data_IF_975154872986
#
_entry.id   IF_975154872986
#
_cell.length_a   1.000
_cell.length_b   1.000
_cell.length_c   1.000
_cell.angle_alpha   90.00
_cell.angle_beta   90.00
_cell.angle_gamma   90.00
#
_symmetry.space_group_name_H-M   'P 1'
#
loop_
_entity.id
_entity.type
_entity.pdbx_description
1 polymer ?
#
# COMPACT_ATOMS: atom_id res chain seq x y z
N UNK A 1 -57.10 26.10 -18.03
CA UNK A 1 -56.34 24.50 -17.39
C UNK A 1 -56.75 24.80 -16.25
N UNK A 2 -57.54 23.87 -15.54
CA UNK A 2 -57.05 23.52 -13.85
C UNK A 2 -56.62 23.81 -13.00
N UNK A 3 -56.58 24.01 -11.96
CA UNK A 3 -55.44 24.12 -10.33
C UNK A 3 -54.43 22.84 -10.81
N UNK A 4 -55.77 21.91 -10.98
CA UNK A 4 -54.71 20.48 -10.92
C UNK A 4 -54.46 20.22 -11.71
N UNK A 5 -54.28 20.59 -12.98
CA UNK A 5 -53.55 20.32 -14.00
C UNK A 5 -52.32 21.04 -13.98
N UNK A 6 -52.31 22.76 -13.80
CA UNK A 6 -50.87 23.14 -13.30
C UNK A 6 -50.15 22.43 -12.61
N UNK A 7 -50.75 21.96 -10.96
CA UNK A 7 -50.05 21.03 -9.88
C UNK A 7 -49.72 20.24 -10.94
N UNK A 8 -50.46 19.21 -11.75
CA UNK A 8 -50.21 18.13 -11.99
C UNK A 8 -48.68 18.30 -13.16
N UNK A 9 -48.64 19.28 -14.12
CA UNK A 9 -47.44 19.27 -14.73
C UNK A 9 -46.33 19.92 -13.98
N UNK A 10 -46.35 20.60 -12.68
CA UNK A 10 -45.87 20.64 -11.74
C UNK A 10 -44.75 19.55 -10.80
N UNK A 11 -45.52 18.77 -10.71
CA UNK A 11 -45.23 17.45 -10.17
C UNK A 11 -44.41 16.39 -10.77
N UNK A 12 -44.93 16.39 -12.45
CA UNK A 12 -44.06 15.57 -13.39
C UNK A 12 -42.79 16.13 -13.92
N UNK A 13 -42.46 17.85 -13.41
CA UNK A 13 -41.17 17.83 -14.19
C UNK A 13 -40.74 17.85 -13.05
N UNK A 14 -40.92 18.21 -11.67
CA UNK A 14 -39.96 17.62 -10.54
C UNK A 14 -39.69 15.99 -10.63
N UNK A 15 -40.69 15.32 -10.76
CA UNK A 15 -40.57 14.07 -10.80
C UNK A 15 -39.17 12.95 -12.30
N UNK A 16 -39.37 13.86 -13.09
CA UNK A 16 -38.80 13.91 -13.97
C UNK A 16 -37.22 14.31 -13.74
N UNK A 17 -36.96 15.59 -13.05
CA UNK A 17 -35.98 16.10 -12.35
C UNK A 17 -34.97 15.19 -11.31
N UNK A 18 -36.01 14.37 -10.54
CA UNK A 18 -35.52 13.50 -9.42
C UNK A 18 -35.23 12.76 -10.08
N UNK A 19 -35.69 11.93 -11.00
CA UNK A 19 -35.57 10.58 -11.57
C UNK A 19 -34.21 10.59 -12.50
N UNK A 20 -34.01 12.11 -13.35
CA UNK A 20 -32.95 12.32 -13.98
C UNK A 20 -31.30 12.01 -12.87
N UNK A 21 -31.44 12.69 -11.81
CA UNK A 21 -30.66 13.17 -11.25
C UNK A 21 -30.14 11.49 -10.08
N UNK A 22 -31.32 10.69 -9.92
CA UNK A 22 -31.34 9.55 -9.99
C UNK A 22 -30.32 8.90 -10.62
N UNK A 23 -30.53 8.56 -11.80
CA UNK A 23 -30.04 8.01 -13.05
C UNK A 23 -28.20 8.48 -13.23
N UNK A 24 -27.89 9.75 -12.70
CA UNK A 24 -27.25 10.32 -12.93
C UNK A 24 -26.41 9.83 -11.48
N UNK A 25 -27.01 9.81 -10.49
CA UNK A 25 -25.80 9.19 -9.27
C UNK A 25 -25.58 7.58 -9.63
N UNK A 26 -26.76 6.54 -10.02
CA UNK A 26 -26.57 5.43 -9.92
C UNK A 26 -25.57 5.17 -11.24
N UNK A 27 -25.82 5.76 -11.89
CA UNK A 27 -24.73 5.60 -13.06
C UNK A 27 -23.38 6.14 -12.40
N UNK A 28 -22.75 7.37 -12.06
CA UNK A 28 -21.84 7.38 -10.53
C UNK A 28 -20.78 5.97 -10.37
N UNK A 29 -22.33 5.74 -9.04
CA UNK A 29 -22.23 4.66 -8.52
C UNK A 29 -21.23 3.67 -8.69
N UNK A 30 -21.83 3.05 -10.06
CA UNK A 30 -21.44 1.73 -10.65
C UNK A 30 -20.31 1.89 -11.47
N UNK A 31 -20.04 3.13 -12.06
CA UNK A 31 -18.74 3.58 -12.39
C UNK A 31 -17.37 3.75 -11.29
N UNK A 32 -17.70 3.90 -10.15
CA UNK A 32 -16.75 3.98 -8.69
C UNK A 32 -16.58 2.34 -8.50
N UNK A 33 -17.39 1.72 -8.34
CA UNK A 33 -17.34 0.36 -8.41
C UNK A 33 -16.74 -0.76 -9.32
N UNK A 34 -17.08 -0.06 -10.29
CA UNK A 34 -16.41 -0.75 -11.89
C UNK A 34 -14.38 -0.51 -11.65
N UNK A 35 -14.40 1.03 -11.06
CA UNK A 35 -12.92 1.17 -11.08
C UNK A 35 -12.19 0.31 -9.83
N UNK A 36 -12.59 -1.02 -9.22
CA UNK A 36 -12.25 -1.71 -8.36
C UNK A 36 -12.51 -3.36 -8.78
N UNK A 37 -13.53 -2.84 -9.08
CA UNK A 37 -14.44 -4.83 -9.52
C UNK A 37 -14.61 -5.09 -10.79
N UNK A 38 -14.12 -6.59 -11.59
CA UNK A 38 -14.57 -6.62 -12.83
C UNK A 38 -16.14 -6.56 -12.92
N UNK A 39 -16.44 -5.84 -13.99
CA UNK A 39 -17.91 -5.44 -14.65
C UNK A 39 -18.43 -7.33 -14.85
N UNK A 40 -18.06 -8.12 -15.59
CA UNK A 40 -18.55 -9.61 -14.95
C UNK A 40 -19.34 -10.00 -13.51
N UNK A 41 -17.90 -9.46 -12.70
CA UNK A 41 -18.18 -9.86 -11.30
C UNK A 41 -19.88 -9.10 -10.67
N UNK A 42 -19.19 -7.72 -10.81
CA UNK A 42 -20.64 -6.28 -10.28
C UNK A 42 -21.76 -7.02 -10.89
N UNK A 43 -22.06 -7.74 -12.01
CA UNK A 43 -23.06 -8.36 -12.94
C UNK A 43 -23.51 -9.22 -12.22
N UNK A 44 -22.88 -10.79 -12.35
CA UNK A 44 -23.00 -11.19 -11.48
C UNK A 44 -23.71 -10.73 -10.13
N UNK A 45 -23.31 -10.27 -9.57
CA UNK A 45 -23.57 -9.39 -7.90
C UNK A 45 -25.18 -9.37 -7.75
N UNK A 46 -24.95 -8.42 -8.78
CA UNK A 46 -26.32 -7.51 -8.87
C UNK A 46 -27.69 -8.37 -9.92
N UNK A 47 -27.49 -9.30 -10.32
CA UNK A 47 -28.28 -10.43 -10.90
C UNK A 47 -28.86 -11.18 -9.51
N UNK A 48 -27.66 -11.64 -9.02
CA UNK A 48 -28.31 -12.22 -7.68
C UNK A 48 -29.11 -11.41 -6.55
N UNK A 49 -29.42 -10.10 -6.41
CA UNK A 49 -30.23 -9.32 -5.45
C UNK A 49 -31.24 -8.71 -5.95
N UNK A 50 -31.17 -8.44 -7.65
CA UNK A 50 -31.85 -7.04 -8.66
C UNK A 50 -32.99 -8.05 -9.44
N UNK A 51 -33.88 -7.42 -9.88
CA UNK A 51 -34.87 -8.22 -10.73
C UNK A 51 -34.33 -7.91 -12.14
N UNK A 52 -33.33 -6.89 -12.51
CA UNK A 52 -33.06 -6.25 -13.73
C UNK A 52 -32.12 -7.19 -14.20
N UNK A 53 -32.45 -7.82 -15.33
CA UNK A 53 -31.36 -8.80 -15.99
C UNK A 53 -30.04 -7.91 -16.08
N UNK A 54 -29.06 -7.55 -15.35
CA UNK A 54 -27.57 -7.61 -15.82
C UNK A 54 -26.78 -8.49 -16.22
N UNK A 55 -26.00 -8.43 -17.42
CA UNK A 55 -25.09 -8.99 -18.32
C UNK A 55 -23.84 -7.81 -18.13
N UNK A 56 -22.55 -8.11 -18.25
CA UNK A 56 -21.32 -7.24 -18.56
C UNK A 56 -21.64 -6.44 -19.77
N UNK A 57 -22.28 -6.95 -20.84
CA UNK A 57 -22.77 -6.23 -21.86
C UNK A 57 -24.16 -5.20 -21.68
N UNK A 58 -24.83 -5.43 -20.76
CA UNK A 58 -25.79 -3.97 -20.26
C UNK A 58 -25.21 -3.13 -19.45
N UNK A 59 -24.27 -3.60 -18.97
CA UNK A 59 -23.65 -2.69 -17.29
C UNK A 59 -22.75 -1.98 -18.35
N UNK A 60 -21.69 -2.51 -19.48
CA UNK A 60 -21.09 -1.71 -20.73
C UNK A 60 -22.15 -0.52 -21.42
N UNK A 61 -23.44 -1.21 -21.82
CA UNK A 61 -24.22 -0.19 -22.76
C UNK A 61 -23.94 0.49 -22.07
N UNK A 62 -24.66 0.49 -20.68
CA UNK A 62 -25.25 1.89 -20.03
C UNK A 62 -24.33 2.21 -19.73
N UNK A 63 -23.11 2.44 -18.75
CA UNK A 63 -22.03 3.20 -19.05
C UNK A 63 -21.56 4.39 -20.46
N UNK A 64 -21.70 3.58 -20.87
CA UNK A 64 -21.43 4.58 -22.26
C UNK A 64 -22.53 4.99 -23.28
N UNK A 65 -23.64 4.68 -22.30
CA UNK A 65 -24.56 5.55 -23.05
C UNK A 65 -25.07 5.54 -24.05
N UNK A 66 -25.16 3.56 -24.80
CA UNK A 66 -25.94 3.11 -25.60
C UNK A 66 -26.76 1.97 -25.14
N UNK A 67 -28.14 2.28 -24.36
CA UNK A 67 -29.07 2.05 -24.01
C UNK A 67 -29.81 3.32 -23.41
N UNK A 68 -30.90 3.09 -22.92
CA UNK A 68 -31.48 3.72 -22.43
C UNK A 68 -31.25 4.05 -21.01
N UNK A 69 -30.92 4.94 -20.00
CA UNK A 69 -30.52 5.14 -18.72
C UNK A 69 -31.69 4.64 -17.84
N UNK A 70 -30.73 3.10 -16.84
CA UNK A 70 -31.56 2.65 -16.08
C UNK A 70 -31.37 3.31 -14.51
N UNK A 71 -31.85 3.29 -13.67
CA UNK A 71 -32.02 3.05 -12.56
C UNK A 71 -31.80 1.78 -11.57
N UNK A 72 -30.99 1.46 -10.82
CA UNK A 72 -30.76 0.67 -9.60
C UNK A 72 -32.17 0.30 -8.75
N UNK A 73 -32.81 -0.65 -8.39
CA UNK A 73 -33.52 -1.33 -7.64
C UNK A 73 -32.75 -0.48 -5.70
N UNK A 74 -33.52 -0.63 -4.92
CA UNK A 74 -32.99 0.00 -3.46
C UNK A 74 -31.78 -0.59 -3.08
N UNK A 75 -32.01 -2.13 -3.43
CA UNK A 75 -31.52 -3.22 -3.10
C UNK A 75 -29.69 -3.35 -3.96
N UNK A 76 -30.25 -3.24 -5.05
CA UNK A 76 -28.87 -2.97 -6.24
C UNK A 76 -28.21 -1.71 -5.62
N UNK A 77 -28.90 -0.60 -5.54
CA UNK A 77 -27.64 0.48 -4.51
C UNK A 77 -27.27 0.10 -3.60
N UNK A 78 -28.08 -0.38 -2.35
CA UNK A 78 -27.16 -0.91 -1.43
C UNK A 78 -26.20 -1.83 -1.27
N UNK A 79 -26.17 -3.02 -2.22
CA UNK A 79 -24.99 -3.91 -2.77
C UNK A 79 -24.09 -2.98 -3.10
N UNK A 80 -23.98 -2.14 -3.81
CA UNK A 80 -23.02 -1.24 -5.05
C UNK A 80 -22.44 -0.51 -3.52
N UNK A 81 -22.92 0.04 -2.99
CA UNK A 81 -22.50 1.23 -1.61
C UNK A 81 -21.59 -0.05 -0.65
N UNK A 82 -22.07 -0.94 -0.26
CA UNK A 82 -21.55 -2.30 0.58
C UNK A 82 -20.14 -2.31 -0.42
N UNK A 83 -19.98 -2.24 -1.26
CA UNK A 83 -18.77 -2.67 -2.09
C UNK A 83 -17.35 -1.34 -1.70
N UNK A 84 -17.49 -0.42 -2.06
CA UNK A 84 -17.30 0.56 -1.41
C UNK A 84 -16.59 0.46 -0.10
N UNK A 85 -15.64 0.94 0.22
CA UNK A 85 -15.09 1.62 1.43
C UNK A 85 -16.22 2.62 2.54
N UNK A 86 -16.15 2.33 3.41
CA UNK A 86 -17.04 3.06 4.80
C UNK A 86 -16.21 4.32 4.95
N UNK A 87 -16.23 5.69 5.30
CA UNK A 87 -15.43 6.57 5.45
C UNK A 87 -15.24 6.15 7.10
N UNK A 88 -13.84 6.65 8.06
CA UNK A 88 -13.89 6.28 9.13
C UNK A 88 -14.31 6.78 10.29
N UNK A 89 -14.21 6.22 11.22
CA UNK A 89 -15.32 6.89 12.60
C UNK A 89 -15.18 8.38 12.46
N UNK A 90 -13.83 8.72 12.54
CA UNK A 90 -13.55 9.92 12.82
C UNK A 90 -13.59 11.16 11.49
N UNK A 91 -14.64 10.66 10.36
CA UNK A 91 -15.00 11.65 9.31
C UNK A 91 -16.24 12.57 9.90
N UNK A 92 -16.25 13.97 9.53
CA UNK A 92 -15.23 14.42 8.75
C UNK A 92 -14.36 15.60 9.51
N UNK A 93 -14.16 15.11 10.48
CA UNK A 93 -13.20 15.77 11.34
C UNK A 93 -11.61 14.63 11.71
N UNK A 94 -10.73 15.39 11.10
CA UNK A 94 -9.33 14.69 11.08
C UNK A 94 -8.48 15.30 11.49
N UNK A 95 -7.40 14.50 12.57
CA UNK A 95 -6.62 15.12 13.29
C UNK A 95 -5.21 16.48 12.42
N UNK A 96 -4.94 15.43 11.72
CA UNK A 96 -3.71 15.92 10.24
C UNK A 96 -3.96 15.39 9.08
N UNK A 97 -3.00 15.90 8.35
CA UNK A 97 -3.02 15.77 6.37
C UNK A 97 -2.11 14.92 6.07
N UNK A 98 -2.55 14.07 5.06
CA UNK A 98 -1.30 13.17 5.03
C UNK A 98 -1.11 12.91 3.48
N UNK A 99 0.40 12.64 2.69
CA UNK A 99 -0.45 11.90 1.38
C UNK A 99 0.97 10.74 1.25
N UNK A 100 0.07 9.88 0.74
CA UNK A 100 0.75 8.36 0.64
C UNK A 100 1.47 8.17 -1.20
N UNK A 101 2.85 8.27 -1.11
CA UNK A 101 3.73 8.16 -2.60
C UNK A 101 4.10 6.95 -2.22
N UNK A 102 4.16 6.59 -3.72
CA UNK A 102 4.18 4.68 -4.00
C UNK A 102 3.29 3.62 -3.62
N UNK A 103 2.07 4.07 -3.23
CA UNK A 103 1.32 3.50 -1.62
C UNK A 103 1.26 2.35 -1.72
N UNK A 104 1.15 1.48 -3.09
CA UNK A 104 0.85 0.14 -3.40
C UNK A 104 -0.69 -0.40 -2.94
N UNK A 105 -1.07 -1.03 -1.82
CA UNK A 105 -2.10 -1.13 -1.38
C UNK A 105 -2.22 -0.51 0.33
N UNK A 106 -1.70 0.27 0.39
CA UNK A 106 -1.72 1.30 1.59
C UNK A 106 -1.68 0.75 2.96
N UNK A 107 -0.12 0.16 2.81
CA UNK A 107 0.14 -0.35 4.08
C UNK A 107 0.95 0.47 5.05
N UNK A 108 1.62 1.72 4.89
CA UNK A 108 1.76 2.74 5.50
C UNK A 108 0.50 3.49 5.63
N UNK A 109 -0.66 4.10 5.04
CA UNK A 109 -1.31 4.89 5.48
C UNK A 109 -2.24 4.06 6.09
N UNK A 110 -2.55 2.85 6.31
CA UNK A 110 -3.43 2.05 8.02
C UNK A 110 -2.94 2.91 9.08
N UNK A 111 -1.56 2.87 9.18
CA UNK A 111 -1.08 3.22 10.73
C UNK A 111 -1.33 4.70 10.65
N UNK A 112 -1.23 5.47 10.25
CA UNK A 112 -1.44 7.24 10.09
C UNK A 112 -3.21 6.99 9.88
N UNK A 113 -3.81 6.55 9.16
CA UNK A 113 -5.31 6.43 9.38
C UNK A 113 -5.87 6.15 10.91
N UNK A 114 -4.98 5.14 11.28
CA UNK A 114 -5.54 4.91 12.65
C UNK A 114 -5.25 6.02 14.06
N UNK A 115 -4.37 7.16 13.54
CA UNK A 115 -4.55 8.04 14.57
C UNK A 115 -4.93 9.02 14.31
N UNK A 116 -5.82 8.85 13.02
CA UNK A 116 -7.18 10.19 12.73
C UNK A 116 -6.01 10.85 11.61
N UNK A 117 -5.63 10.68 11.22
CA UNK A 117 -4.71 11.22 9.57
C UNK A 117 -5.86 11.07 8.75
N UNK A 118 -6.08 12.48 7.51
CA UNK A 118 -6.68 11.76 6.72
C UNK A 118 -5.46 12.07 5.02
N UNK A 119 -5.56 10.96 4.57
CA UNK A 119 -5.12 11.06 3.20
C UNK A 119 -5.68 11.98 2.08
N UNK A 120 -5.07 12.85 1.95
CA UNK A 120 -5.45 13.92 0.54
C UNK A 120 -4.39 13.49 -0.72
N UNK A 121 -3.74 12.88 -0.84
CA UNK A 121 -3.44 12.88 -2.12
C UNK A 121 -2.39 11.22 -2.13
N UNK A 122 -2.74 10.47 -3.17
CA UNK A 122 -2.11 9.06 -3.60
C UNK A 122 -1.62 8.70 -4.85
N UNK A 123 -0.08 8.64 -4.85
CA UNK A 123 0.08 7.85 -5.86
C UNK A 123 0.34 6.76 -6.17
N UNK A 124 0.17 5.52 -6.94
CA UNK A 124 0.48 4.60 -7.46
C UNK A 124 0.46 4.08 -9.05
N UNK A 125 1.11 3.58 -9.56
CA UNK A 125 1.19 3.33 -10.60
C UNK A 125 0.75 1.92 -11.55
N UNK A 126 0.86 1.07 -9.86
CA UNK A 126 0.24 -0.09 -10.45
C UNK A 126 -1.40 -0.53 -9.83
N UNK A 127 -2.00 -0.64 -11.30
CA UNK A 127 -3.44 -0.55 -11.58
C UNK A 127 -4.20 -1.20 -10.66
N UNK A 128 -3.14 -2.59 -10.97
CA UNK A 128 -3.94 -3.62 -9.95
C UNK A 128 -3.72 -3.40 -8.64
N UNK A 129 -2.78 -2.82 -8.25
CA UNK A 129 -2.95 -2.23 -6.73
C UNK A 129 -3.76 -0.80 -6.31
N UNK A 130 -4.27 -0.25 -7.27
CA UNK A 130 -4.72 0.82 -7.12
C UNK A 130 -6.10 0.37 -6.95
N UNK A 131 -6.64 -0.60 -7.85
CA UNK A 131 -7.91 -1.40 -7.76
C UNK A 131 -8.21 -2.04 -6.28
N UNK A 132 -7.18 -2.55 -5.51
CA UNK A 132 -7.09 -3.23 -4.18
C UNK A 132 -6.87 -2.23 -2.94
N UNK A 133 -6.18 -0.91 -3.43
CA UNK A 133 -5.86 -0.25 -2.83
C UNK A 133 -7.60 0.94 -2.40
N UNK A 134 -8.44 1.34 -3.77
CA UNK A 134 -9.60 1.74 -3.84
C UNK A 134 -10.85 0.96 -2.89
N UNK A 135 -11.01 -0.72 -3.09
CA UNK A 135 -11.56 -1.46 -2.26
C UNK A 135 -11.86 -1.57 -1.05
N UNK A 136 -10.40 -0.78 -0.18
CA UNK A 136 -10.41 -1.18 1.66
C UNK A 136 -9.91 0.48 1.88
N UNK A 137 -9.56 1.55 1.41
CA UNK A 137 -9.17 2.96 1.52
C UNK A 137 -10.56 3.95 1.46
N UNK A 138 -11.16 4.31 2.25
CA UNK A 138 -11.96 5.80 1.82
C UNK A 138 -11.29 6.70 1.35
N UNK A 139 -11.52 7.13 0.04
CA UNK A 139 -10.89 8.21 -0.40
C UNK A 139 -12.54 9.30 -0.73
N UNK A 140 -12.45 10.30 -0.35
CA UNK A 140 -13.16 11.34 -0.45
C UNK A 140 -12.59 12.06 -2.26
N UNK A 141 -13.72 12.44 -3.03
CA UNK A 141 -12.93 12.79 -4.37
C UNK A 141 -13.30 14.42 -3.82
N UNK A 142 -13.73 15.04 -3.21
CA UNK A 142 -14.00 16.20 -2.71
C UNK A 142 -12.63 17.14 -2.62
N UNK A 143 -11.79 16.43 -1.55
CA UNK A 143 -10.38 16.59 -1.01
C UNK A 143 -9.09 15.76 -1.29
N UNK A 144 -9.33 14.31 -1.79
CA UNK A 144 -8.51 13.43 -2.05
C UNK A 144 -8.18 13.51 -3.74
N UNK A 145 -7.00 13.57 -3.88
CA UNK A 145 -6.20 13.21 -5.39
C UNK A 145 -5.82 12.32 -5.75
N UNK A 146 -5.90 11.31 -6.61
CA UNK A 146 -4.74 9.84 -7.51
C UNK A 146 -4.08 10.60 -8.42
N UNK A 147 -3.37 9.62 -8.19
CA UNK A 147 -1.78 9.82 -9.58
C UNK A 147 -1.58 8.68 -9.55
N UNK A 148 -1.23 8.21 -10.66
CA UNK A 148 -0.70 7.16 -11.38
C UNK A 148 0.86 7.20 -11.54
N UNK A 149 1.37 8.02 -12.36
CA UNK A 149 2.99 8.66 -12.44
C UNK A 149 3.08 10.30 -11.77
N UNK A 150 3.85 10.02 -10.95
CA UNK A 150 4.71 11.06 -9.96
C UNK A 150 5.12 11.73 -10.91
N UNK A 151 5.94 11.65 -11.98
CA UNK A 151 6.50 12.36 -12.56
C UNK A 151 5.46 13.25 -13.61
N UNK A 152 4.53 13.05 -14.02
CA UNK A 152 3.41 14.04 -14.07
C UNK A 152 2.86 15.01 -13.41
N UNK A 153 3.29 15.22 -11.85
CA UNK A 153 3.33 15.72 -11.13
C UNK A 153 4.73 16.88 -10.86
N UNK A 154 5.60 15.96 -10.69
CA UNK A 154 7.10 16.80 -10.25
C UNK A 154 7.52 17.18 -11.45
N UNK A 155 7.35 16.77 -12.97
CA UNK A 155 7.91 17.23 -14.34
C UNK A 155 9.09 17.15 -13.92
N UNK A 156 9.89 15.71 -13.45
CA UNK A 156 11.03 15.43 -13.50
C UNK A 156 11.33 14.66 -14.76
N UNK A 157 10.60 14.17 -15.80
CA UNK A 157 11.01 13.62 -16.88
C UNK A 157 11.08 14.97 -18.05
N UNK A 158 10.73 16.15 -17.60
CA UNK A 158 10.49 17.57 -18.82
C UNK A 158 12.15 18.37 -18.42
N UNK A 159 12.90 18.23 -19.31
CA UNK A 159 13.93 19.04 -18.78
C UNK A 159 13.99 20.24 -19.76
N UNK A 160 12.76 20.83 -19.65
CA UNK A 160 13.02 22.30 -20.36
C UNK A 160 11.96 23.42 -19.34
N UNK A 161 11.74 22.52 -18.57
CA UNK A 161 10.79 22.94 -17.48
C UNK A 161 11.87 23.49 -16.41
N UNK A 162 11.59 25.13 -15.89
CA UNK A 162 12.24 25.31 -14.74
C UNK A 162 12.07 25.01 -13.56
N UNK A 163 13.17 24.81 -12.65
CA UNK A 163 12.71 24.27 -11.16
C UNK A 163 11.89 25.26 -10.53
N UNK A 164 11.46 26.32 -10.53
CA UNK A 164 10.47 26.98 -9.81
C UNK A 164 9.31 26.86 -10.81
N UNK A 165 9.06 26.65 -11.83
CA UNK A 165 7.56 26.36 -12.33
C UNK A 165 7.50 24.59 -11.91
N UNK A 166 8.06 23.54 -11.70
CA UNK A 166 7.95 22.35 -11.27
C UNK A 166 7.65 22.49 -9.63
N UNK A 167 8.66 23.57 -8.74
CA UNK A 167 7.75 23.42 -7.53
C UNK A 167 6.19 24.01 -7.87
N UNK A 168 5.99 24.82 -8.50
CA UNK A 168 4.42 25.97 -8.77
C UNK A 168 3.39 24.99 -9.02
N UNK A 169 3.88 23.75 -9.77
CA UNK A 169 2.61 22.61 -10.29
C UNK A 169 2.55 21.97 -9.30
N UNK A 170 3.83 21.41 -8.33
CA UNK A 170 3.81 20.36 -7.29
C UNK A 170 2.82 21.03 -5.86
N UNK A 171 2.88 22.45 -5.94
CA UNK A 171 2.26 23.22 -5.16
C UNK A 171 0.53 23.12 -5.16
N UNK A 172 0.30 23.48 -6.62
CA UNK A 172 -1.20 23.47 -6.89
C UNK A 172 -1.77 21.77 -7.32
N UNK A 173 -0.73 20.34 -7.30
CA UNK A 173 -1.81 19.11 -7.96
C UNK A 173 -1.79 18.85 -6.46
N UNK A 174 -0.55 18.83 -5.67
CA UNK A 174 0.05 18.16 -4.68
C UNK A 174 -0.49 19.29 -2.96
N UNK A 175 -2.12 18.65 -2.64
CA UNK A 175 -2.98 19.11 -1.37
C UNK A 175 -1.15 19.62 -0.36
N UNK A 176 -1.63 20.57 0.33
CA UNK A 176 -1.09 21.12 1.57
C UNK A 176 -1.36 19.79 2.89
N UNK A 177 -0.22 19.26 3.29
CA UNK A 177 0.05 17.87 4.39
C UNK A 177 0.86 18.19 5.27
N UNK A 178 0.50 17.57 6.95
CA UNK A 178 1.68 17.95 7.67
C UNK A 178 2.65 17.02 7.71
N UNK A 179 2.15 15.51 6.79
CA UNK A 179 2.61 14.45 7.13
C UNK A 179 3.00 13.95 5.45
N UNK A 180 4.75 13.30 5.09
CA UNK A 180 4.68 12.63 3.38
C UNK A 180 4.79 10.91 3.95
N UNK A 181 4.35 10.48 3.35
CA UNK A 181 4.52 9.13 3.40
C UNK A 181 5.36 8.66 2.07
N UNK A 182 6.30 7.49 1.90
CA UNK A 182 6.64 7.24 0.74
C UNK A 182 7.32 5.82 0.84
N UNK A 183 6.91 5.03 0.12
CA UNK A 183 7.66 3.60 0.32
C UNK A 183 8.57 3.52 -1.47
N UNK A 184 9.61 4.34 -1.47
CA UNK A 184 10.62 4.36 -2.93
C UNK A 184 10.85 3.65 -3.29
N UNK A 185 11.20 3.04 -4.14
CA UNK A 185 12.07 1.81 -4.54
C UNK A 185 13.80 1.55 -4.95
N UNK A 186 14.25 1.07 -4.44
CA UNK A 186 15.73 1.11 -4.34
C UNK A 186 16.33 1.33 -5.53
N UNK A 187 17.05 2.19 -6.23
CA UNK A 187 18.05 2.87 -7.23
C UNK A 187 18.98 3.24 -6.85
N UNK A 188 20.35 2.97 -8.03
CA UNK A 188 21.57 3.42 -7.88
C UNK A 188 21.58 4.99 -8.67
N UNK A 189 22.16 5.91 -7.72
CA UNK A 189 22.21 6.99 -8.41
C UNK A 189 23.56 7.27 -9.55
N UNK A 190 23.09 7.61 -10.69
CA UNK A 190 23.77 7.22 -11.97
C UNK A 190 24.43 8.96 -12.15
N UNK A 191 26.07 8.97 -12.24
CA UNK A 191 26.47 10.17 -12.23
C UNK A 191 26.74 11.10 -13.53
N UNK A 192 25.41 10.10 -14.71
CA UNK A 192 25.84 10.55 -16.23
C UNK A 192 25.37 11.67 -16.46
N UNK A 193 23.75 12.49 -15.84
CA UNK A 193 23.79 13.59 -15.65
C UNK A 193 24.39 15.06 -14.90
N UNK A 194 25.58 14.66 -14.41
CA UNK A 194 26.04 15.12 -13.34
C UNK A 194 27.52 15.80 -14.21
N UNK A 195 27.62 14.79 -14.32
CA UNK A 195 29.40 14.97 -15.73
C UNK A 195 28.77 16.23 -17.09
N UNK A 196 28.10 16.39 -17.32
CA UNK A 196 27.89 17.38 -18.39
C UNK A 196 27.76 19.29 -17.49
N UNK A 197 27.24 18.80 -16.27
CA UNK A 197 26.61 20.39 -15.70
C UNK A 197 27.41 20.79 -14.87
N UNK A 198 28.59 20.19 -14.51
CA UNK A 198 30.12 20.52 -13.72
C UNK A 198 31.54 21.09 -14.50
N UNK A 199 30.66 20.92 -16.01
CA UNK A 199 31.54 21.59 -17.25
C UNK A 199 31.19 22.50 -17.36
N UNK A 200 29.82 23.25 -16.64
CA UNK A 200 29.24 24.41 -17.08
C UNK A 200 28.96 25.66 -15.86
N UNK A 201 29.47 24.91 -14.75
CA UNK A 201 29.69 25.87 -13.49
C UNK A 201 28.22 26.38 -12.67
N UNK A 202 27.55 25.72 -13.12
CA UNK A 202 25.92 25.84 -12.49
C UNK A 202 26.09 25.13 -11.28
N UNK A 203 25.60 25.65 -10.37
CA UNK A 203 24.95 25.66 -9.01
C UNK A 203 24.93 24.12 -8.58
N UNK A 204 25.96 23.53 -7.44
CA UNK A 204 25.52 22.37 -6.80
C UNK A 204 24.64 22.69 -5.87
N UNK A 205 23.81 21.41 -6.13
CA UNK A 205 22.55 21.13 -4.98
C UNK A 205 22.05 19.62 -5.21
N UNK A 206 20.88 19.02 -4.43
CA UNK A 206 20.58 17.77 -4.50
C UNK A 206 19.91 17.14 -5.66
N UNK A 207 19.53 18.05 -6.36
CA UNK A 207 18.97 18.05 -7.79
C UNK A 207 19.87 17.56 -8.72
N UNK A 208 20.98 17.47 -8.53
CA UNK A 208 22.11 17.13 -9.62
C UNK A 208 21.80 15.57 -9.24
N UNK A 209 22.17 14.94 -7.96
CA UNK A 209 23.20 14.19 -7.28
C UNK A 209 21.77 12.86 -7.57
N UNK A 210 20.46 13.40 -7.51
CA UNK A 210 19.60 12.61 -7.18
C UNK A 210 18.74 12.19 -8.44
N UNK A 211 19.22 13.10 -9.47
CA UNK A 211 18.24 13.10 -11.10
C UNK A 211 18.13 11.86 -11.66
N UNK A 212 16.77 11.59 -11.96
CA UNK A 212 16.87 10.35 -12.91
C UNK A 212 15.99 9.00 -11.89
N UNK A 213 16.40 9.41 -10.49
CA UNK A 213 15.59 8.41 -9.90
C UNK A 213 14.26 8.48 -9.19
N UNK A 214 13.64 7.82 -8.37
CA UNK A 214 12.06 8.40 -8.25
C UNK A 214 12.19 8.37 -6.53
N UNK A 215 12.98 8.76 -5.92
CA UNK A 215 13.66 9.29 -4.54
C UNK A 215 14.28 10.48 -4.93
N UNK A 216 14.27 11.44 -6.64
CA UNK A 216 14.59 12.89 -6.81
C UNK A 216 13.15 13.48 -6.85
N UNK A 217 11.95 12.91 -7.14
CA UNK A 217 10.58 12.82 -7.39
C UNK A 217 9.84 13.30 -5.47
N UNK A 218 10.41 12.45 -4.66
CA UNK A 218 10.16 12.42 -3.79
C UNK A 218 10.34 13.77 -3.43
N UNK A 219 12.21 14.08 -3.44
CA UNK A 219 12.89 14.78 -2.48
C UNK A 219 12.06 16.54 -3.13
N UNK A 220 11.76 16.44 -4.45
CA UNK A 220 11.00 17.74 -4.79
C UNK A 220 9.78 18.10 -4.54
N UNK A 221 9.11 16.80 -3.98
CA UNK A 221 7.88 17.52 -3.30
C UNK A 221 8.09 18.11 -2.11
N UNK A 222 8.84 16.81 -1.10
CA UNK A 222 9.47 17.52 -0.03
C UNK A 222 9.83 19.10 0.09
N UNK A 223 10.93 19.31 -0.97
CA UNK A 223 11.15 20.63 -1.12
C UNK A 223 9.63 22.01 -1.42
N UNK A 224 8.82 21.22 -2.42
CA UNK A 224 7.92 22.04 -2.50
C UNK A 224 6.86 22.43 -1.29
N UNK A 225 6.46 21.25 -0.83
CA UNK A 225 5.03 21.38 0.21
C UNK A 225 5.54 21.20 1.55
N UNK A 226 6.55 21.33 1.76
CA UNK A 226 7.76 21.42 2.99
C UNK A 226 7.18 20.56 4.30
N UNK A 227 6.56 19.15 4.32
CA UNK A 227 5.75 18.42 5.33
C UNK A 227 6.71 19.02 6.56
N UNK A 228 5.88 18.96 7.89
CA UNK A 228 6.32 18.81 9.31
C UNK A 228 7.02 18.20 8.93
N UNK A 229 6.21 16.54 8.96
CA UNK A 229 7.02 15.22 9.00
C UNK A 229 7.40 14.34 7.54
N UNK A 230 8.01 13.72 7.58
CA UNK A 230 8.36 13.03 6.95
C UNK A 230 8.49 11.49 7.43
N UNK A 231 7.92 10.28 6.42
CA UNK A 231 8.29 8.63 6.69
C UNK A 231 8.54 8.02 5.43
N UNK A 232 9.91 7.80 5.12
CA UNK A 232 10.43 6.89 3.53
C UNK A 232 10.91 5.41 4.29
N UNK A 233 10.08 4.51 3.64
CA UNK A 233 10.33 3.38 3.89
C UNK A 233 11.03 2.88 2.82
N UNK A 234 12.48 1.90 2.73
CA UNK A 234 13.03 1.41 2.01
C UNK A 234 13.81 -0.21 2.50
N UNK A 235 14.51 -0.69 1.48
CA UNK A 235 14.88 -2.34 1.57
C UNK A 235 16.32 -2.27 2.99
N UNK A 236 15.81 -3.26 3.48
CA UNK A 236 17.22 -3.33 4.97
C UNK A 236 18.85 -2.87 4.18
N UNK A 237 18.75 -3.16 3.18
CA UNK A 237 20.28 -3.32 2.56
C UNK A 237 20.79 -2.41 1.87
N UNK A 238 19.85 -0.93 2.09
CA UNK A 238 20.32 0.25 1.62
C UNK A 238 21.30 0.96 2.51
N UNK A 239 21.68 0.59 3.05
CA UNK A 239 23.18 1.84 3.74
C UNK A 239 24.53 0.60 3.08
N UNK A 240 24.69 -0.51 2.58
CA UNK A 240 25.29 -1.31 1.71
C UNK A 240 25.11 -1.33 0.33
N UNK A 241 24.08 -0.95 -0.23
CA UNK A 241 23.53 -0.84 -1.69
C UNK A 241 24.77 0.36 -2.33
N UNK A 242 25.17 0.78 -3.71
CA UNK A 242 25.68 0.93 -4.17
C UNK A 242 27.41 0.92 -3.38
N UNK A 243 27.58 0.46 -2.70
CA UNK A 243 29.24 0.49 -1.95
C UNK A 243 29.05 1.31 -0.91
N UNK A 244 27.18 1.75 -0.38
CA UNK A 244 27.24 2.87 0.61
C UNK A 244 26.50 4.29 -0.05
N UNK A 245 26.75 4.44 -1.24
CA UNK A 245 26.78 5.97 -2.15
C UNK A 245 25.30 6.52 -2.23
N UNK A 246 24.45 5.34 -2.57
CA UNK A 246 22.66 5.38 -2.44
C UNK A 246 22.58 5.87 -1.18
N UNK A 247 22.68 5.35 0.09
CA UNK A 247 22.22 5.47 1.25
C UNK A 247 22.68 7.18 1.76
N UNK A 248 24.13 7.32 1.20
CA UNK A 248 25.08 8.58 1.68
C UNK A 248 24.37 10.10 0.71
N UNK A 249 23.65 9.91 -0.38
CA UNK A 249 23.17 10.50 -1.48
C UNK A 249 21.91 11.17 -0.51
N UNK A 250 21.27 9.98 -0.21
CA UNK A 250 19.45 10.18 0.19
C UNK A 250 19.86 11.03 1.57
N UNK A 251 20.74 10.92 2.70
CA UNK A 251 21.02 11.42 3.74
C UNK A 251 21.31 12.71 3.83
N UNK A 252 22.60 13.06 2.74
CA UNK A 252 23.00 14.26 2.17
C UNK A 252 21.74 15.41 1.51
N UNK A 253 21.33 14.72 0.62
CA UNK A 253 19.62 15.08 0.28
C UNK A 253 18.69 15.87 1.37
N UNK A 254 18.44 15.03 2.16
CA UNK A 254 17.41 14.77 3.29
C UNK A 254 17.65 15.88 4.34
N UNK A 255 19.35 16.31 4.52
CA UNK A 255 19.95 17.00 4.79
C UNK A 255 19.62 18.75 4.41
N UNK A 256 19.99 18.77 3.39
CA UNK A 256 20.19 19.99 2.35
C UNK A 256 18.29 20.56 2.06
N UNK A 257 17.41 19.92 2.62
CA UNK A 257 16.36 19.88 2.48
C UNK A 257 15.87 20.25 3.35
N UNK A 258 16.33 20.34 4.83
CA UNK A 258 16.02 21.23 5.92
C UNK A 258 15.35 20.23 6.87
N UNK A 259 15.86 19.10 7.06
CA UNK A 259 15.12 18.39 7.94
C UNK A 259 16.29 17.07 8.37
N UNK A 260 15.97 16.90 9.77
CA UNK A 260 16.61 16.23 10.84
C UNK A 260 16.14 14.91 10.63
N UNK A 261 16.55 14.01 10.22
CA UNK A 261 16.24 12.41 10.10
C UNK A 261 16.83 11.68 11.41
N UNK A 262 15.38 11.05 11.99
CA UNK A 262 16.05 10.56 13.65
C UNK A 262 16.72 8.85 13.14
N UNK A 263 17.65 9.18 14.42
CA UNK A 263 18.57 8.29 14.55
C UNK A 263 19.88 8.69 13.24
N UNK A 264 19.92 9.35 12.69
CA UNK A 264 20.80 9.52 11.01
C UNK A 264 22.61 9.20 11.45
N UNK A 265 22.82 8.76 12.83
CA UNK A 265 23.92 9.18 13.12
C UNK A 265 24.91 7.51 13.63
N UNK A 266 23.48 6.85 13.85
CA UNK A 266 23.69 5.30 14.13
C UNK A 266 23.91 4.78 12.84
N UNK A 267 24.85 4.05 12.36
CA UNK A 267 25.00 3.26 11.18
C UNK A 267 25.33 1.37 11.49
N UNK A 268 25.47 1.41 12.47
CA UNK A 268 25.47 -0.26 13.15
C UNK A 268 25.13 -0.91 13.10
N UNK A 269 25.30 -2.35 13.72
CA UNK A 269 24.28 -3.27 13.75
C UNK A 269 23.06 -3.37 14.00
N UNK A 270 23.15 -2.31 15.40
CA UNK A 270 21.79 -2.29 16.14
C UNK A 270 21.06 -0.82 15.91
N UNK A 271 21.35 -0.60 14.35
CA UNK A 271 20.50 0.45 13.83
C UNK A 271 19.05 0.53 13.89
N UNK A 272 18.59 1.46 14.53
CA UNK A 272 17.10 1.64 14.92
C UNK A 272 16.38 2.03 14.12
N UNK A 273 16.83 2.23 12.65
CA UNK A 273 15.94 2.67 11.65
C UNK A 273 15.93 1.49 10.82
N UNK A 274 16.56 0.02 11.06
CA UNK A 274 16.15 -1.06 10.56
C UNK A 274 14.88 -1.88 11.67
N UNK A 275 13.81 -2.04 11.46
CA UNK A 275 12.95 -2.61 12.22
C UNK A 275 12.30 -3.89 11.16
N UNK A 276 12.51 -4.88 11.77
CA UNK A 276 11.77 -5.86 11.59
C UNK A 276 10.46 -6.28 11.91
N UNK A 277 9.75 -7.09 10.76
CA UNK A 277 8.64 -7.06 11.26
C UNK A 277 8.02 -8.44 12.20
N UNK A 278 9.10 -9.18 12.69
CA UNK A 278 9.09 -10.17 13.61
C UNK A 278 8.10 -10.16 14.78
N UNK A 279 8.58 -8.84 15.39
CA UNK A 279 8.47 -8.68 16.89
C UNK A 279 6.70 -8.45 16.43
N UNK A 280 6.21 -8.28 15.54
CA UNK A 280 4.53 -8.07 15.45
C UNK A 280 3.90 -9.09 15.06
N UNK A 281 4.38 -10.01 13.84
CA UNK A 281 3.90 -10.89 13.05
C UNK A 281 5.09 -11.85 12.94
N UNK A 282 4.44 -12.84 12.69
CA UNK A 282 5.21 -14.15 12.58
C UNK A 282 6.36 -14.36 11.12
N UNK A 283 6.85 -13.67 10.56
CA UNK A 283 7.27 -13.42 9.65
C UNK A 283 8.95 -12.19 9.78
N UNK A 284 10.38 -13.17 8.91
CA UNK A 284 11.29 -12.26 8.94
C UNK A 284 10.89 -10.99 8.30
N UNK A 285 10.90 -9.51 8.06
CA UNK A 285 10.89 -8.68 7.45
C UNK A 285 11.45 -7.57 7.47
N UNK A 286 12.63 -7.67 7.76
CA UNK A 286 13.81 -6.03 7.67
C UNK A 286 13.37 -5.21 6.83
N UNK A 287 13.03 -3.81 7.12
CA UNK A 287 13.81 -2.47 6.48
C UNK A 287 13.68 -1.36 7.30
N UNK A 288 14.59 -0.55 6.30
CA UNK A 288 14.83 0.61 6.81
C UNK A 288 13.68 1.86 7.17
N UNK A 289 13.54 2.79 8.16
CA UNK A 289 12.68 3.33 8.06
C UNK A 289 13.01 4.80 8.35
N UNK A 290 12.87 5.77 7.56
CA UNK A 290 13.52 6.81 7.43
C UNK A 290 12.85 8.50 7.56
N UNK A 291 12.88 8.53 9.38
CA UNK A 291 11.54 9.32 9.85
C UNK A 291 12.37 10.79 9.66
N UNK A 292 11.69 11.84 9.38
CA UNK A 292 12.43 13.38 9.05
C UNK A 292 11.30 14.25 9.62
N UNK A 293 12.13 15.31 10.11
CA UNK A 293 11.28 16.05 10.71
C UNK A 293 11.60 17.51 10.47
N UNK A 294 11.12 18.27 10.14
CA UNK A 294 11.63 19.96 9.31
C UNK A 294 12.36 20.99 10.54
N UNK A 295 13.73 21.17 10.03
CA UNK A 295 14.20 21.60 11.54
C UNK A 295 14.07 22.93 12.16
N UNK A 296 13.61 23.67 10.98
CA UNK A 296 12.87 24.91 11.92
C UNK A 296 11.42 24.42 12.51
N UNK A 297 10.75 23.44 12.63
CA UNK A 297 10.01 23.53 13.53
C UNK A 297 10.25 23.15 15.30
N UNK A 298 11.79 22.81 15.14
CA UNK A 298 12.17 22.19 16.72
C UNK A 298 11.31 21.07 17.64
N UNK A 299 10.10 20.70 16.32
CA UNK A 299 9.54 19.68 17.07
C UNK A 299 10.24 17.99 17.81
N UNK A 300 11.12 17.42 16.92
CA UNK A 300 12.33 16.50 16.99
C UNK A 300 12.36 16.18 18.27
N UNK A 301 13.09 16.80 19.46
CA UNK A 301 13.50 16.74 20.56
C UNK A 301 12.94 15.65 21.44
N UNK A 302 14.00 14.57 21.33
CA UNK A 302 13.35 13.23 22.25
C UNK A 302 12.87 11.96 21.46
N UNK A 303 12.65 12.51 19.85
CA UNK A 303 12.39 11.52 19.13
C UNK A 303 13.69 10.10 18.74
N UNK A 304 13.22 9.33 19.18
CA UNK A 304 14.09 7.90 18.86
C UNK A 304 13.38 6.76 18.18
N UNK A 305 13.36 5.79 16.95
CA UNK A 305 13.12 4.80 16.54
C UNK A 305 13.82 3.29 17.61
N UNK A 306 14.23 3.98 18.33
CA UNK A 306 14.74 2.90 19.78
C UNK A 306 13.32 2.25 20.39
N UNK A 307 12.46 3.62 20.59
CA UNK A 307 11.41 3.28 21.40
C UNK A 307 10.24 2.20 20.70
N UNK A 308 10.01 2.20 19.47
CA UNK A 308 9.19 1.11 18.75
C UNK A 308 8.51 0.19 19.41
N UNK A 309 9.93 -0.02 20.29
CA UNK A 309 9.53 -1.48 21.05
C UNK A 309 8.49 -1.61 22.05
N UNK A 310 8.30 -0.20 22.52
CA UNK A 310 7.16 -0.15 23.75
C UNK A 310 5.51 -0.26 22.77
N UNK A 311 5.33 -0.55 21.35
CA UNK A 311 4.34 -0.82 20.76
C UNK A 311 4.29 -2.32 20.30
N UNK A 312 5.52 -2.99 20.51
CA UNK A 312 5.38 -4.69 20.50
C UNK A 312 4.27 -4.92 21.35
N UNK A 313 3.56 -6.05 20.65
CA UNK A 313 2.41 -6.70 20.91
C UNK A 313 2.94 -7.53 22.16
N UNK A 314 2.27 -7.30 23.19
CA UNK A 314 2.42 -8.33 24.84
C UNK A 314 2.52 -9.60 24.04
N UNK A 315 1.38 -10.18 23.58
CA UNK A 315 0.92 -11.12 22.46
C UNK A 315 1.15 -11.18 21.14
N UNK A 316 2.37 -12.05 20.54
CA UNK A 316 2.44 -11.94 19.03
C UNK A 316 1.98 -13.27 18.77
N UNK A 317 0.70 -13.16 17.24
CA UNK A 317 0.03 -14.38 17.02
C UNK A 317 1.09 -15.29 16.26
N UNK A 318 0.87 -15.93 16.66
CA UNK A 318 1.80 -17.67 16.09
C UNK A 318 1.14 -17.75 14.95
N UNK A 319 1.81 -18.29 14.09
CA UNK A 319 2.04 -18.56 12.66
C UNK A 319 0.69 -19.24 12.08
N UNK A 320 0.37 -20.47 13.03
CA UNK A 320 -0.72 -21.21 12.92
C UNK A 320 -2.20 -20.28 13.58
N UNK A 321 -2.57 -19.33 13.64
CA UNK A 321 -3.28 -18.68 13.72
C UNK A 321 -4.03 -17.83 13.03
N UNK A 322 -3.07 -17.36 11.80
CA UNK A 322 -3.19 -16.72 10.58
C UNK A 322 -3.65 -17.56 9.75
N UNK A 323 -3.82 -18.91 9.64
CA UNK A 323 -3.98 -19.51 8.78
C UNK A 323 -5.55 -19.69 8.99
N UNK A 324 -5.97 -19.89 7.69
CA UNK A 324 -7.54 -20.49 7.34
C UNK A 324 -7.77 -21.91 8.04
N UNK A 325 -8.68 -22.49 8.60
CA UNK A 325 -9.35 -23.47 9.25
C UNK A 325 -9.41 -24.28 7.69
N UNK A 326 -10.02 -24.11 6.73
CA UNK A 326 -10.25 -24.72 5.27
C UNK A 326 -9.91 -23.90 4.16
N UNK A 327 -9.38 -25.00 3.50
CA UNK A 327 -8.56 -24.23 2.41
C UNK A 327 -8.29 -25.19 0.94
N UNK A 328 -8.84 -24.55 0.04
CA UNK A 328 -9.03 -25.12 -1.41
C UNK A 328 -7.57 -26.09 -1.86
N UNK A 329 -7.89 -26.86 -2.22
CA UNK A 329 -7.14 -28.11 -2.44
C UNK A 329 -6.43 -27.69 -3.96
N UNK A 330 -6.38 -26.63 -4.55
CA UNK A 330 -5.84 -25.81 -5.74
C UNK A 330 -4.30 -25.31 -4.91
N UNK A 331 -4.34 -24.75 -3.41
CA UNK A 331 -3.41 -24.64 -3.34
C UNK A 331 -1.84 -25.67 -2.41
N UNK A 332 -2.90 -26.71 -2.24
CA UNK A 332 -1.42 -27.81 -2.21
C UNK A 332 -0.93 -27.85 -3.78
N UNK A 333 0.13 -28.39 -3.24
CA UNK A 333 1.65 -28.12 -4.42
C UNK A 333 1.24 -29.07 -5.24
N UNK A 334 1.15 -29.06 -6.63
CA UNK A 334 1.59 -30.64 -7.34
C UNK A 334 2.40 -31.58 -7.19
N UNK A 335 2.34 -32.77 -7.53
CA UNK A 335 3.17 -33.59 -7.43
C UNK A 335 4.67 -33.23 -8.14
N UNK A 336 4.48 -32.81 -9.18
CA UNK A 336 5.57 -32.23 -9.77
C UNK A 336 6.54 -31.10 -9.20
N UNK A 337 5.35 -30.05 -9.20
CA UNK A 337 6.30 -29.11 -8.17
C UNK A 337 6.82 -29.26 -6.92
N UNK A 338 6.25 -30.01 -6.38
CA UNK A 338 6.78 -30.50 -4.86
C UNK A 338 8.35 -31.25 -4.86
N UNK A 339 8.04 -32.55 -6.18
CA UNK A 339 9.33 -32.96 -6.50
C UNK A 339 10.38 -32.11 -7.06
N UNK A 340 9.98 -30.90 -7.60
CA UNK A 340 10.81 -29.85 -8.06
C UNK A 340 12.02 -29.22 -7.16
N UNK A 341 10.75 -28.66 -6.23
CA UNK A 341 11.40 -27.81 -5.03
C UNK A 341 12.35 -28.37 -4.08
N UNK A 342 11.71 -29.97 -3.84
CA UNK A 342 12.42 -30.76 -3.11
C UNK A 342 13.62 -31.29 -3.56
N UNK A 343 13.96 -31.86 -4.51
CA UNK A 343 15.18 -31.89 -5.23
C UNK A 343 16.39 -30.64 -5.08
N UNK A 344 15.43 -29.49 -5.77
CA UNK A 344 16.31 -27.78 -5.68
C UNK A 344 16.97 -28.00 -4.36
N UNK A 345 15.89 -27.96 -3.26
CA UNK A 345 16.78 -27.82 -2.03
C UNK A 345 17.67 -28.54 -1.56
N UNK A 346 17.28 -30.07 -2.13
CA UNK A 346 18.79 -31.37 -1.82
C UNK A 346 19.92 -30.93 -2.68
N UNK A 347 20.02 -30.36 -4.10
CA UNK A 347 21.01 -30.11 -4.45
C UNK A 347 21.95 -28.98 -4.05
N UNK A 348 20.91 -27.71 -3.32
CA UNK A 348 21.71 -26.81 -3.31
C UNK A 348 22.05 -27.14 -1.74
N UNK A 349 22.16 -27.48 -0.74
CA UNK A 349 21.94 -27.93 0.51
C UNK A 349 23.16 -28.57 0.64
N UNK A 350 23.41 -29.86 -0.81
CA UNK A 350 25.00 -30.70 -0.94
C UNK A 350 26.11 -30.05 -1.56
N UNK A 351 25.56 -28.35 -1.99
CA UNK A 351 26.64 -27.45 -2.79
C UNK A 351 27.07 -26.80 -1.33
N UNK A 352 26.56 -26.58 0.30
CA UNK A 352 26.76 -26.08 1.30
C UNK A 352 26.14 -24.89 1.27
N UNK A 353 24.80 -24.52 0.55
CA UNK A 353 24.11 -23.38 0.24
C UNK A 353 22.89 -23.88 0.95
N UNK A 354 22.64 -22.55 1.15
CA UNK A 354 21.01 -22.42 2.34
C UNK A 354 19.81 -21.86 1.24
N UNK A 355 19.77 -22.32 -0.41
CA UNK A 355 19.06 -22.18 -0.96
C UNK A 355 17.65 -23.08 -1.04
N UNK A 356 16.51 -23.16 -1.25
CA UNK A 356 15.38 -24.03 -1.19
C UNK A 356 14.14 -23.31 -0.71
N UNK A 357 13.33 -24.52 -0.49
CA UNK A 357 11.95 -24.05 0.14
C UNK A 357 12.00 -24.12 1.79
N UNK A 358 11.16 -22.78 1.81
CA UNK A 358 11.13 -22.48 3.61
C UNK A 358 9.51 -23.48 4.23
N UNK A 359 9.74 -24.30 4.72
CA UNK A 359 8.67 -25.18 5.12
C UNK A 359 8.58 -24.88 6.50
N UNK A 360 6.98 -24.44 6.83
CA UNK A 360 6.68 -24.17 8.61
C UNK A 360 6.06 -25.24 8.88
N UNK A 361 5.77 -25.49 9.75
CA UNK A 361 5.01 -26.35 10.41
C UNK A 361 4.14 -25.57 11.83
N UNK A 362 2.73 -25.62 11.16
CA UNK A 362 1.94 -24.94 11.95
C UNK A 362 1.90 -24.88 13.34
N UNK A 363 1.77 -25.74 13.85
CA UNK A 363 1.63 -26.81 14.96
C UNK A 363 2.72 -25.88 16.47
N UNK A 364 3.93 -25.21 15.72
CA UNK A 364 5.12 -24.95 16.47
C UNK A 364 4.99 -23.06 16.50
N UNK A 365 4.29 -23.18 17.31
CA UNK A 365 3.81 -21.70 17.95
C UNK A 365 5.11 -20.94 17.63
N UNK A 366 6.14 -21.32 18.00
CA UNK A 366 7.22 -20.20 17.70
C UNK A 366 8.07 -20.22 16.43
N UNK A 367 7.19 -20.91 15.51
CA UNK A 367 7.54 -20.78 14.26
C UNK A 367 7.56 -19.05 13.32
N UNK A 368 8.38 -19.01 12.63
CA UNK A 368 8.44 -17.54 11.89
C UNK A 368 8.78 -18.05 10.70
N UNK A 369 8.16 -17.50 9.54
CA UNK A 369 8.11 -17.59 8.32
C UNK A 369 9.60 -16.77 7.60
N UNK A 370 9.89 -17.15 6.47
CA UNK A 370 10.85 -16.20 5.47
C UNK A 370 10.33 -15.18 5.38
N UNK A 371 10.88 -14.51 4.55
CA UNK A 371 10.33 -12.70 3.94
C UNK A 371 8.88 -13.61 2.62
N UNK A 372 8.27 -13.07 2.56
CA UNK A 372 7.15 -13.13 1.75
C UNK A 372 7.60 -12.05 0.63
N UNK A 373 8.22 -12.82 -0.52
CA UNK A 373 8.68 -11.85 -1.42
C UNK A 373 7.56 -11.57 -2.65
N UNK A 374 7.86 -10.26 -3.49
CA UNK A 374 7.75 -10.46 -4.83
C UNK A 374 7.12 -11.58 -5.51
N UNK A 375 8.31 -12.42 -5.60
CA UNK A 375 8.46 -13.63 -6.45
C UNK A 375 7.54 -14.84 -5.72
N UNK A 376 7.00 -14.50 -4.49
CA UNK A 376 6.22 -15.68 -3.99
C UNK A 376 5.14 -16.48 -5.14
N UNK A 377 4.71 -15.08 -6.46
CA UNK A 377 3.41 -15.77 -7.15
C UNK A 377 3.82 -16.80 -8.18
N UNK A 378 4.92 -17.07 -8.29
CA UNK A 378 5.66 -18.09 -8.84
C UNK A 378 5.49 -19.71 -8.55
N UNK A 379 6.05 -19.58 -7.22
CA UNK A 379 6.24 -21.16 -6.96
C UNK A 379 5.87 -21.25 -5.22
N UNK A 380 5.64 -20.20 -4.47
CA UNK A 380 5.27 -20.17 -3.16
C UNK A 380 6.35 -20.77 -2.40
N UNK A 381 7.69 -20.66 -2.72
CA UNK A 381 8.62 -21.35 -2.32
C UNK A 381 9.38 -20.95 -1.15
N UNK A 382 9.42 -19.58 -1.00
CA UNK A 382 9.05 -18.98 0.08
C UNK A 382 9.15 -19.09 1.82
N UNK A 383 7.61 -19.66 1.40
CA UNK A 383 6.58 -20.34 2.82
C UNK A 383 6.07 -21.29 1.92
N UNK A 384 6.31 -22.36 2.50
CA UNK A 384 5.27 -24.00 2.16
C UNK A 384 4.66 -24.29 3.69
N UNK A 385 3.67 -24.46 3.99
CA UNK A 385 3.00 -24.70 5.11
C UNK A 385 2.95 -26.32 5.28
N UNK A 386 3.28 -26.67 5.96
CA UNK A 386 3.41 -28.49 6.38
C UNK A 386 2.06 -29.02 6.18
N UNK A 387 1.94 -29.93 5.82
CA UNK A 387 0.49 -31.02 5.90
C UNK A 387 0.80 -32.50 7.00
N UNK A 388 2.04 -32.49 7.13
CA UNK A 388 2.44 -33.59 7.81
C UNK A 388 3.68 -34.74 7.01
N UNK A 389 4.08 -33.69 6.07
CA UNK A 389 5.81 -34.52 5.27
C UNK A 389 5.95 -35.12 6.28
N UNK A 390 6.38 -36.47 5.70
CA UNK A 390 7.05 -37.27 6.69
C UNK A 390 8.48 -37.27 6.08
N UNK A 391 9.54 -36.42 6.00
CA UNK A 391 10.89 -36.72 5.47
C UNK A 391 11.61 -37.89 5.33
N UNK A 392 11.15 -39.04 5.86
CA UNK A 392 12.23 -40.29 6.12
C UNK A 392 11.89 -41.50 4.97
N UNK A 393 10.21 -40.86 4.74
CA UNK A 393 9.55 -41.79 4.17
C UNK A 393 9.94 -40.59 2.37
N UNK A 394 9.73 -39.41 2.27
CA UNK A 394 9.99 -38.59 1.46
C UNK A 394 11.38 -38.87 0.71
N UNK A 395 12.48 -39.21 1.50
CA UNK A 395 13.96 -39.64 0.78
C UNK A 395 13.82 -41.07 0.77
N UNK A 396 13.27 -42.35 1.33
CA UNK A 396 13.23 -43.59 0.68
C UNK A 396 12.16 -43.74 -0.41
N UNK A 397 11.32 -43.10 -0.25
CA UNK A 397 10.19 -43.46 -1.45
C UNK A 397 9.47 -42.36 -2.00
N UNK A 398 9.62 -41.13 -2.72
CA UNK A 398 9.45 -39.74 -2.76
C UNK A 398 7.95 -39.96 -3.46
N UNK A 399 7.38 -41.19 -4.20
CA UNK A 399 6.36 -40.91 -5.04
C UNK A 399 5.10 -42.15 -3.56
N UNK A 400 5.53 -42.17 -2.49
CA UNK A 400 4.50 -42.86 -1.89
C UNK A 400 3.36 -42.55 -1.73
N UNK A 401 2.31 -42.97 -1.43
CA UNK A 401 1.09 -42.45 -2.27
C UNK A 401 0.14 -41.97 -0.95
N UNK A 402 0.40 -42.54 0.70
CA UNK A 402 0.76 -41.82 1.94
C UNK A 402 1.30 -40.66 2.09
N UNK A 403 2.36 -40.15 2.21
CA UNK A 403 3.07 -39.17 2.11
C UNK A 403 2.61 -38.26 0.93
N UNK A 404 2.64 -38.45 -0.05
CA UNK A 404 1.87 -37.57 -1.21
C UNK A 404 0.57 -36.82 -1.37
N UNK A 405 0.07 -37.78 0.26
CA UNK A 405 -1.46 -37.06 0.16
C UNK A 405 -1.56 -35.51 1.22
N UNK A 406 0.27 -35.87 1.87
CA UNK A 406 0.44 -34.95 2.67
C UNK A 406 1.39 -33.99 2.30
N UNK A 407 1.51 -33.43 0.76
CA UNK A 407 2.51 -32.31 0.34
C UNK A 407 2.06 -31.12 0.92
N UNK A 408 2.84 -30.30 1.31
CA UNK A 408 2.95 -29.02 2.01
C UNK A 408 2.12 -28.29 0.55
N UNK A 409 1.15 -27.07 1.23
CA UNK A 409 0.88 -26.25 0.28
C UNK A 409 1.38 -24.99 0.64
N UNK A 410 0.69 -23.67 -0.57
CA UNK A 410 1.14 -22.69 -0.45
C UNK A 410 0.30 -21.47 0.36
N UNK A 411 0.72 -20.32 0.78
CA UNK A 411 -0.92 -19.37 1.61
C UNK A 411 -1.72 -19.10 0.46
N UNK A 412 -2.99 -19.09 0.98
CA UNK A 412 -4.09 -18.12 0.45
C UNK A 412 -3.83 -16.70 0.31
N UNK A 413 -3.93 -16.05 -0.45
CA UNK A 413 -4.27 -14.36 -0.75
C UNK A 413 -4.47 -13.95 0.74
N UNK A 414 -5.99 -14.96 1.37
CA UNK A 414 -5.80 -14.24 2.36
C UNK A 414 -4.91 -14.49 3.79
N UNK A 415 -4.55 -15.12 3.52
CA UNK A 415 -3.74 -15.46 4.68
C UNK A 415 -2.47 -14.79 4.60
N UNK A 416 -1.71 -14.31 2.90
CA UNK A 416 -1.34 -13.22 2.85
C UNK A 416 -1.29 -12.03 3.79
N UNK A 417 -2.58 -11.60 3.25
CA UNK A 417 -3.11 -10.37 3.96
C UNK A 417 -3.26 -10.09 5.70
N UNK A 418 -2.87 -11.53 6.17
CA UNK A 418 -2.88 -11.80 7.66
C UNK A 418 -1.21 -11.41 8.11
N UNK A 419 -0.55 -12.47 7.13
CA UNK A 419 0.69 -12.30 7.71
C UNK A 419 1.53 -10.87 7.72
N UNK A 420 0.77 -10.52 6.43
CA UNK A 420 1.42 -8.54 6.40
C UNK A 420 0.57 -7.60 7.23
N UNK A 421 -0.33 -8.18 7.40
CA UNK A 421 -1.28 -7.23 8.81
C UNK A 421 -2.28 -6.30 8.11
N UNK A 422 -2.40 -6.43 6.96
CA UNK A 422 -3.80 -6.00 6.46
C UNK A 422 -5.02 -6.42 7.08
N UNK A 423 -5.07 -7.66 7.57
CA UNK A 423 -6.11 -8.04 7.87
C UNK A 423 -6.31 -9.05 9.41
N UNK A 424 -6.61 -9.17 10.03
CA UNK A 424 -6.40 -9.59 11.73
C UNK A 424 -7.69 -10.92 11.59
N UNK A 425 -7.45 -12.11 12.30
CA UNK A 425 -8.30 -13.41 12.50
C UNK A 425 -9.30 -12.91 13.24
N UNK A 426 -10.70 -13.04 12.92
CA UNK A 426 -12.26 -12.85 13.34
C UNK A 426 -12.57 -11.20 13.05
N UNK A 427 -11.25 -10.65 12.13
CA UNK A 427 -11.71 -9.22 12.07
C UNK A 427 -12.31 -8.75 10.96
N UNK A 428 -12.30 -7.40 10.52
CA UNK A 428 -12.72 -6.78 9.06
C UNK A 428 -12.49 -7.91 7.98
N UNK A 429 -12.50 -8.43 6.85
CA UNK A 429 -11.40 -9.10 5.96
C UNK A 429 -11.51 -8.06 4.93
N UNK A 430 -10.16 -8.42 4.65
CA UNK A 430 -9.49 -6.99 3.60
C UNK A 430 -9.97 -7.59 2.56
N UNK A 431 -10.94 -6.50 1.40
CA UNK A 431 -11.11 -7.01 -0.20
C UNK A 431 -9.94 -7.30 -0.97
N UNK A 432 -10.10 -8.34 -1.70
CA UNK A 432 -9.51 -8.88 -2.35
C UNK A 432 -10.06 -8.86 -4.29
N UNK A 433 -9.95 -7.71 -4.70
CA UNK A 433 -10.76 -7.66 -5.98
C UNK A 433 -9.60 -8.21 -7.45
N UNK A 434 -8.78 -8.42 -6.80
CA UNK A 434 -7.36 -8.92 -8.13
C UNK A 434 -7.08 -10.89 -7.90
N UNK A 435 -6.31 -11.10 -8.77
CA UNK A 435 -6.26 -12.51 -9.47
C UNK A 435 -5.21 -12.91 -7.84
N UNK A 436 -5.53 -14.11 -7.70
CA UNK A 436 -4.39 -15.01 -6.77
C UNK A 436 -2.55 -14.49 -6.82
N UNK A 437 -2.57 -14.52 -8.60
CA UNK A 437 -1.14 -13.94 -8.54
C UNK A 437 -1.03 -12.36 -8.40
N UNK A 438 -1.65 -11.86 -8.64
CA UNK A 438 -1.69 -10.01 -8.34
C UNK A 438 -1.68 -10.11 -7.00
N UNK A 439 -2.43 -10.81 -6.09
CA UNK A 439 -2.31 -10.99 -4.51
C UNK A 439 -1.23 -10.77 -3.73
N UNK A 440 -0.55 -12.08 -4.74
CA UNK A 440 0.75 -12.32 -4.05
C UNK A 440 1.77 -11.29 -4.18
N UNK A 441 1.93 -10.56 -5.56
CA UNK A 441 2.94 -9.58 -5.84
C UNK A 441 2.62 -8.20 -5.19
N UNK A 442 1.38 -7.89 -4.59
CA UNK A 442 0.89 -7.02 -3.66
C UNK A 442 1.64 -7.39 -2.58
N UNK A 443 1.07 -8.10 -1.76
CA UNK A 443 1.45 -8.53 -0.54
C UNK A 443 3.07 -8.86 -0.33
N UNK A 444 3.60 -9.09 -1.32
CA UNK A 444 5.02 -9.29 -1.30
C UNK A 444 5.85 -8.57 -1.48
N UNK A 445 5.46 -7.06 -2.10
CA UNK A 445 5.66 -5.54 -2.00
C UNK A 445 5.17 -4.71 -0.91
N UNK A 446 4.35 -4.98 -0.27
CA UNK A 446 3.55 -4.49 0.32
C UNK A 446 4.71 -4.37 2.21
N UNK A 447 4.49 -2.93 3.20
CA UNK A 447 5.23 -3.38 4.00
C UNK A 447 4.15 -3.93 5.10
N UNK A 448 5.21 -4.09 6.16
CA UNK A 448 4.39 -4.71 7.61
C UNK A 448 3.24 -4.19 8.24
N UNK A 449 2.25 -3.79 8.30
CA UNK A 449 1.21 -2.80 8.18
C UNK A 449 1.44 -2.44 9.89
N UNK A 450 1.63 -3.67 11.09
CA UNK A 450 1.54 -3.31 12.14
C UNK A 450 3.19 -2.48 12.71
N UNK A 451 4.16 -2.43 12.18
CA UNK A 451 5.21 -1.80 12.21
C UNK A 451 4.74 -0.51 11.80
N UNK A 452 4.20 0.17 10.80
CA UNK A 452 3.72 1.46 10.18
C UNK A 452 3.06 1.64 11.56
N UNK A 453 2.06 1.47 11.98
CA UNK A 453 0.90 1.55 12.92
C UNK A 453 1.51 1.83 13.81
N UNK A 454 2.81 1.13 14.54
CA UNK A 454 3.78 1.33 15.41
C UNK A 454 4.19 3.33 15.25
N UNK A 455 5.09 2.61 14.07
CA UNK A 455 5.95 4.44 13.69
C UNK A 455 4.96 5.57 14.13
N UNK A 456 3.67 5.31 13.54
CA UNK A 456 2.45 6.16 13.60
C UNK A 456 2.23 6.84 15.16
N UNK A 457 1.70 5.54 15.78
CA UNK A 457 1.75 5.73 17.40
C UNK A 457 2.73 6.79 17.87
N UNK A 458 4.31 6.45 17.47
CA UNK A 458 5.13 6.75 18.21
C UNK A 458 5.61 8.50 17.78
N UNK A 459 5.23 8.64 16.54
CA UNK A 459 4.84 9.85 15.62
C UNK A 459 3.67 10.87 16.49
N UNK A 460 2.60 10.46 16.68
CA UNK A 460 1.60 11.13 17.10
C UNK A 460 1.56 12.13 17.93
N UNK A 461 2.44 12.29 19.12
CA UNK A 461 2.42 13.72 20.25
C UNK A 461 3.49 14.74 18.87
N UNK A 462 4.31 14.36 17.99
CA UNK A 462 4.99 15.40 17.49
C UNK A 462 4.41 16.02 16.25
N UNK A 463 2.98 14.92 15.44
CA UNK A 463 2.17 15.38 14.45
C UNK A 463 1.42 16.48 15.21
N UNK A 464 0.79 16.15 16.12
CA UNK A 464 -0.16 16.89 16.96
C UNK A 464 0.86 18.44 17.43
N UNK A 465 1.87 18.43 17.23
CA UNK A 465 2.49 19.58 17.92
C UNK A 465 2.70 20.54 16.53
N UNK A 466 3.35 19.50 15.62
CA UNK A 466 2.93 20.03 14.26
C UNK A 466 2.00 21.18 13.85
N UNK A 467 0.69 20.57 14.09
CA UNK A 467 -0.58 20.86 13.45
C UNK A 467 -0.37 22.28 14.41
N UNK A 468 -1.08 22.44 15.68
CA UNK A 468 -0.65 23.30 16.53
C UNK A 468 0.11 24.56 16.48
N UNK A 469 1.17 24.38 15.69
CA UNK A 469 2.33 25.21 15.43
C UNK A 469 1.91 25.99 14.72
N UNK A 470 0.89 25.31 13.11
CA UNK A 470 0.69 26.08 12.18
C UNK A 470 -0.63 26.40 12.35
N UNK A 471 -1.44 26.32 13.06
CA UNK A 471 -2.60 26.89 13.36
C UNK A 471 -2.45 27.92 14.29
N UNK A 472 -1.57 28.08 14.89
CA UNK A 472 -0.81 29.24 15.70
C UNK A 472 -0.38 30.36 14.66
N UNK A 473 -0.21 30.29 13.51
CA UNK A 473 0.11 31.34 12.41
C UNK A 473 -0.50 31.77 11.75
N UNK A 474 -1.64 30.90 11.48
CA UNK A 474 -3.13 31.66 10.79
C UNK A 474 -4.34 32.47 11.71
N UNK A 475 -4.03 32.75 13.17
CA UNK A 475 -4.80 33.05 14.04
C UNK A 475 -4.29 34.62 14.70
N UNK A 476 -2.75 35.44 13.78
CA UNK A 476 -2.40 36.34 14.42
C UNK A 476 -3.41 37.60 13.30
N UNK A 477 -4.26 38.79 14.13
CA UNK A 477 -4.87 39.26 13.09
C UNK A 477 -3.99 40.30 11.98
#
# INVERSE_FOLDING_TARGET
MSEFEVLAQHLLKEAEAEEKLRQENDKKLIEKVLEIYDQKYVAELLRKVGKNEWSRETINRWINGKCLPKSLTSVEESLLRKMLPEPPANHPEYAFRFIDLFAGIGGIRKGFEAIGGQCVFTSEWNKDAVRTYKANWFNDEQVHKFNLDIREVTLSDKTDVLETDAYAYIDEHVPDHDVLLAGFPCQPFSLAGVSKKNSLGRAHGFECEAQGTLFFDVARIIRAKKPAIFVLENVKNLKSHDKGKTFKVIMETLDELGYEVADAAEMGKNDPKIIDGKHFLPQHRERIVLVGFRRDLNIHKGFTLRDISRFYPEHRPSFGELLEPVVDSKYILTPKLWEYLYNYAKKHAAKGNGFGFGLVNPENKESIARTLSARYHKDGSEILIDRGWDMATGEADFMNESNQARRPRRLTPRECARLMGFEKPGGKPFRIPVSDTQSYRQFGNSVVVPVFEAVARLLEPYILKAVSADAGKTGQP
#
